data_IF_675571170653
#
_entry.id   IF_675571170653
#
_cell.length_a   1.000
_cell.length_b   1.000
_cell.length_c   1.000
_cell.angle_alpha   90.00
_cell.angle_beta   90.00
_cell.angle_gamma   90.00
#
_symmetry.space_group_name_H-M   'P 1'
#
loop_
_entity.id
_entity.type
_entity.pdbx_description
1 polymer ?
#
# COMPACT_ATOMS: atom_id res chain seq x y z
N UNK A 1 -7.26 -2.40 5.78
CA UNK A 1 -6.69 -1.67 5.15
C UNK A 1 -6.08 -1.47 3.51
N UNK A 2 -6.60 -0.23 3.23
CA UNK A 2 -6.28 0.75 2.03
C UNK A 2 -5.11 0.91 1.74
N UNK A 3 -3.88 0.73 0.21
CA UNK A 3 -3.01 0.95 -0.04
C UNK A 3 -3.36 2.38 -0.66
N UNK A 4 -2.47 3.14 -1.03
CA UNK A 4 -2.79 4.18 -1.76
C UNK A 4 -1.63 4.71 -2.60
N UNK A 5 -1.82 5.14 -3.79
CA UNK A 5 -0.91 5.37 -4.87
C UNK A 5 -0.99 6.66 -5.87
N UNK A 6 -0.37 7.43 -6.15
CA UNK A 6 -0.81 7.95 -7.32
C UNK A 6 -0.43 7.64 -8.79
N UNK A 7 -1.46 7.92 -9.45
CA UNK A 7 -1.61 7.68 -10.96
C UNK A 7 -1.55 8.83 -11.71
N UNK A 8 -0.66 9.08 -12.84
CA UNK A 8 -0.46 10.00 -13.26
C UNK A 8 0.01 9.42 -14.79
N UNK A 9 -0.78 10.44 -15.91
CA UNK A 9 -0.79 9.87 -17.06
C UNK A 9 0.82 10.28 -17.78
N UNK A 10 1.68 9.91 -18.45
CA UNK A 10 3.13 10.36 -19.26
C UNK A 10 2.37 11.22 -20.02
N UNK A 11 1.47 11.02 -20.77
CA UNK A 11 0.86 12.36 -21.74
C UNK A 11 -0.19 13.05 -20.73
N UNK A 12 0.11 14.72 -20.59
CA UNK A 12 -0.89 15.50 -19.74
C UNK A 12 -2.14 15.65 -20.53
N UNK A 13 -2.46 15.35 -22.03
CA UNK A 13 -3.71 15.58 -22.66
C UNK A 13 -4.20 14.21 -22.41
N UNK A 14 -3.87 13.10 -21.99
CA UNK A 14 -4.55 11.65 -21.58
C UNK A 14 -5.36 12.11 -19.80
N UNK A 15 -5.28 12.86 -19.55
CA UNK A 15 -5.49 13.49 -18.08
C UNK A 15 -7.30 13.20 -17.84
N UNK A 16 -7.97 13.55 -18.75
CA UNK A 16 -9.59 13.44 -18.73
C UNK A 16 -9.52 11.90 -19.27
N UNK A 17 -8.81 11.53 -20.20
CA UNK A 17 -9.45 9.56 -20.68
C UNK A 17 -8.93 9.12 -19.49
N UNK A 18 -7.98 9.25 -18.19
CA UNK A 18 -8.05 8.63 -17.09
C UNK A 18 -9.01 8.95 -16.44
N UNK A 19 -9.49 10.22 -16.13
CA UNK A 19 -10.51 10.27 -15.19
C UNK A 19 -11.66 9.71 -15.88
N UNK A 20 -12.25 9.49 -16.67
CA UNK A 20 -13.50 8.57 -17.55
C UNK A 20 -13.04 7.21 -16.81
N UNK A 21 -12.06 6.41 -17.34
CA UNK A 21 -11.67 5.28 -17.31
C UNK A 21 -11.68 5.08 -15.76
N UNK A 22 -10.92 6.04 -14.75
CA UNK A 22 -11.51 5.45 -13.40
C UNK A 22 -12.89 5.23 -12.95
N UNK A 23 -13.78 6.44 -13.59
CA UNK A 23 -15.36 6.66 -13.54
C UNK A 23 -16.10 5.33 -13.89
N UNK A 24 -15.13 4.61 -15.16
CA UNK A 24 -16.29 3.74 -15.30
C UNK A 24 -15.72 1.93 -14.81
N UNK A 25 -14.46 2.19 -14.32
CA UNK A 25 -14.15 1.31 -13.12
C UNK A 25 -14.70 1.05 -12.14
N UNK A 26 -14.99 1.76 -11.06
CA UNK A 26 -15.05 2.33 -10.18
C UNK A 26 -16.73 1.85 -10.09
N UNK A 27 -16.91 2.36 -10.83
CA UNK A 27 -19.16 1.29 -11.10
C UNK A 27 -19.10 -0.28 -11.07
N UNK A 28 -18.33 -0.63 -11.32
CA UNK A 28 -18.06 -2.16 -10.78
C UNK A 28 -16.93 -2.52 -9.68
N UNK A 29 -16.34 -1.62 -9.44
CA UNK A 29 -15.81 -1.81 -8.08
C UNK A 29 -15.64 -0.96 -7.16
N UNK A 30 -16.61 -0.98 -5.95
CA UNK A 30 -17.09 -0.36 -5.06
C UNK A 30 -15.74 -0.23 -4.09
N UNK A 31 -14.62 -0.89 -4.46
CA UNK A 31 -13.40 -1.01 -3.15
C UNK A 31 -12.75 0.79 -3.42
N UNK A 32 -12.73 0.80 -4.87
CA UNK A 32 -11.88 1.38 -5.50
C UNK A 32 -11.87 3.14 -5.32
N UNK A 33 -11.14 3.52 -4.66
CA UNK A 33 -11.49 5.37 -4.40
C UNK A 33 -10.33 5.91 -4.87
N UNK A 34 -10.71 7.39 -5.70
CA UNK A 34 -9.91 8.07 -6.37
C UNK A 34 -10.34 9.89 -5.84
N UNK A 35 -9.20 10.59 -5.79
CA UNK A 35 -9.44 11.85 -5.94
C UNK A 35 -8.16 12.33 -6.90
N UNK A 36 -8.59 13.88 -7.31
CA UNK A 36 -7.56 14.33 -8.14
C UNK A 36 -6.48 14.78 -7.49
N UNK A 37 -5.14 14.90 -8.07
CA UNK A 37 -3.73 15.25 -7.49
C UNK A 37 -2.99 15.61 -8.40
N UNK A 38 -2.48 16.99 -7.82
CA UNK A 38 -1.46 17.71 -8.76
C UNK A 38 -0.08 17.25 -8.33
N UNK A 39 1.15 17.04 -8.76
CA UNK A 39 2.65 17.03 -8.30
C UNK A 39 3.10 18.01 -9.46
N UNK A 40 4.29 18.42 -8.58
CA UNK A 40 5.18 19.42 -9.15
C UNK A 40 5.75 18.48 -10.38
N UNK A 41 6.55 17.13 -9.87
CA UNK A 41 7.08 16.71 -10.88
C UNK A 41 6.33 16.04 -12.13
N UNK A 42 5.12 15.59 -11.86
CA UNK A 42 4.45 14.67 -12.66
C UNK A 42 3.07 15.60 -13.08
N UNK A 43 2.89 16.53 -12.90
CA UNK A 43 1.45 17.29 -13.42
C UNK A 43 -0.04 16.78 -12.71
N UNK A 44 -0.49 16.83 -13.54
CA UNK A 44 -2.27 15.92 -12.73
C UNK A 44 -2.86 14.79 -13.14
N UNK A 45 -2.83 14.26 -12.41
CA UNK A 45 -3.50 12.99 -11.65
C UNK A 45 -4.19 12.63 -10.47
N UNK A 46 -4.19 11.43 -10.16
CA UNK A 46 -5.14 10.79 -9.45
C UNK A 46 -4.51 10.01 -7.95
N UNK A 47 -4.93 10.07 -6.73
CA UNK A 47 -4.30 9.56 -5.73
C UNK A 47 -5.29 8.60 -5.26
N UNK A 48 -4.94 7.04 -5.94
CA UNK A 48 -6.36 6.01 -5.99
C UNK A 48 -5.78 5.05 -4.53
N UNK A 49 -7.10 4.74 -3.84
CA UNK A 49 -6.75 3.44 -3.12
C UNK A 49 -7.13 2.43 -3.65
N UNK A 50 -6.53 1.12 -2.90
CA UNK A 50 -6.94 -0.07 -3.73
C UNK A 50 -7.21 -0.93 -1.95
N UNK A 51 -7.64 -2.16 -2.43
CA UNK A 51 -7.87 -2.77 -1.12
C UNK A 51 -6.00 -3.84 -1.05
N UNK A 52 -5.40 -3.33 -1.80
CA UNK A 52 -3.84 -4.35 -1.32
C UNK A 52 -3.47 -4.17 -2.97
N UNK A 53 -1.99 -4.60 -2.97
CA UNK A 53 -1.02 -4.77 -4.01
C UNK A 53 -1.95 -5.48 -5.43
N UNK A 54 -2.49 -6.70 -4.95
CA UNK A 54 -3.02 -7.33 -6.40
C UNK A 54 -4.09 -6.65 -6.92
N UNK A 55 -5.28 -5.99 -5.85
CA UNK A 55 -5.63 -4.62 -6.70
C UNK A 55 -5.48 -4.13 -7.61
N UNK A 56 -4.21 -3.24 -7.03
CA UNK A 56 -3.48 -1.99 -7.19
C UNK A 56 -3.03 -2.88 -8.87
N UNK A 57 -2.66 -3.72 -8.99
CA UNK A 57 -2.03 -4.17 -10.30
C UNK A 57 -2.96 -4.33 -11.03
N UNK A 58 -4.53 -5.29 -10.85
CA UNK A 58 -4.90 -5.50 -12.29
C UNK A 58 -6.13 -3.91 -11.90
N UNK A 59 -6.15 -3.29 -11.47
CA UNK A 59 -6.42 -2.47 -12.11
C UNK A 59 -5.58 -0.97 -12.97
N UNK A 60 -4.22 -1.01 -12.53
CA UNK A 60 -3.57 -0.71 -13.38
C UNK A 60 -3.64 -1.19 -14.47
N UNK A 61 -3.26 -2.72 -14.77
CA UNK A 61 -3.40 -3.12 -16.20
C UNK A 61 -4.58 -3.33 -16.84
N UNK A 62 -5.52 -2.79 -16.39
CA UNK A 62 -6.85 -2.50 -16.99
C UNK A 62 -6.56 -1.34 -17.59
N UNK A 63 -6.10 -0.38 -16.91
CA UNK A 63 -6.36 1.35 -17.71
C UNK A 63 -5.13 1.07 -18.46
N UNK A 64 -3.98 0.51 -18.85
CA UNK A 64 -3.17 0.22 -19.93
C UNK A 64 -3.59 -0.37 -21.01
N UNK A 65 -4.41 -1.40 -20.56
CA UNK A 65 -4.99 -2.42 -21.66
C UNK A 65 -6.29 -2.40 -22.57
N UNK A 66 -7.56 -1.92 -21.02
CA UNK A 66 -8.06 -1.30 -22.01
C UNK A 66 -8.97 0.06 -22.31
N UNK A 67 -8.18 0.54 -21.89
CA UNK A 67 -8.45 2.14 -22.02
C UNK A 67 -7.07 2.70 -22.72
N UNK A 68 -5.79 1.81 -23.18
CA UNK A 68 -4.98 2.31 -23.88
C UNK A 68 -3.94 3.68 -23.41
N UNK A 69 -3.68 3.47 -21.88
CA UNK A 69 -2.76 4.60 -21.04
C UNK A 69 -1.63 4.46 -21.17
N UNK A 70 -1.01 5.22 -20.69
CA UNK A 70 0.52 5.10 -20.39
C UNK A 70 0.63 5.65 -19.31
N UNK A 71 0.98 4.84 -17.94
CA UNK A 71 1.03 5.79 -16.48
C UNK A 71 2.05 5.76 -15.90
N UNK A 72 2.52 6.77 -14.83
CA UNK A 72 3.04 6.48 -13.95
C UNK A 72 3.04 6.52 -12.83
N UNK A 73 3.13 5.58 -11.55
CA UNK A 73 2.79 5.60 -10.76
C UNK A 73 3.73 6.07 -9.56
N UNK A 74 3.54 6.04 -8.60
CA UNK A 74 4.34 6.82 -7.27
C UNK A 74 4.37 4.76 -6.17
N UNK A 75 5.12 5.73 -5.66
CA UNK A 75 5.12 4.09 -4.93
C UNK A 75 3.99 3.93 -3.65
N UNK A 76 3.66 3.20 -3.41
CA UNK A 76 2.60 2.97 -3.18
C UNK A 76 2.50 3.38 -1.12
N UNK A 77 1.75 3.33 -0.68
CA UNK A 77 1.84 3.85 0.75
C UNK A 77 0.26 3.86 1.33
N UNK A 78 0.30 4.03 3.16
CA UNK A 78 -0.54 3.34 4.16
C UNK A 78 -1.06 4.99 4.48
N UNK A 79 -2.60 4.73 5.38
CA UNK A 79 -2.83 5.47 5.74
C UNK A 79 -2.36 5.50 6.94
N UNK A 80 -1.49 7.39 8.12
CA UNK A 80 -1.31 7.29 9.23
C UNK A 80 -2.09 7.87 9.73
N UNK A 81 -2.33 7.39 11.15
CA UNK A 81 -3.67 8.39 11.84
C UNK A 81 -2.44 9.17 12.96
N UNK A 82 -2.71 10.58 12.57
CA UNK A 82 -1.69 11.48 13.46
C UNK A 82 -2.22 11.88 14.44
N UNK A 83 -1.98 11.87 15.41
CA UNK A 83 -2.91 12.45 16.87
C UNK A 83 -2.03 13.65 17.29
N UNK A 84 -2.65 14.97 16.86
CA UNK A 84 -1.90 16.18 17.32
C UNK A 84 -2.25 16.30 18.87
N UNK A 85 -1.33 17.41 19.56
CA UNK A 85 -1.17 17.72 20.36
C UNK A 85 -2.14 19.04 20.79
N UNK A 86 -3.40 19.47 20.52
CA UNK A 86 -4.37 20.41 20.42
C UNK A 86 -5.38 19.25 20.53
N UNK A 87 -5.44 17.98 20.43
CA UNK A 87 -6.51 16.69 20.79
C UNK A 87 -7.16 16.43 19.39
N UNK A 88 -6.62 17.00 18.11
CA UNK A 88 -7.44 16.64 16.72
C UNK A 88 -6.62 15.34 15.83
N UNK A 89 -7.26 14.58 15.33
CA UNK A 89 -6.45 13.25 14.30
C UNK A 89 -6.63 13.58 13.09
N UNK A 90 -5.71 13.88 12.16
CA UNK A 90 -5.68 13.79 10.84
C UNK A 90 -4.96 12.52 10.23
N UNK A 91 -6.15 11.90 9.51
CA UNK A 91 -5.36 11.02 8.33
C UNK A 91 -4.22 11.70 7.32
N UNK A 92 -3.40 10.77 7.44
CA UNK A 92 -1.88 10.98 6.09
C UNK A 92 -1.89 10.42 5.71
N UNK A 93 -2.06 10.35 4.54
CA UNK A 93 -1.96 9.31 3.32
C UNK A 93 -0.55 9.63 2.72
N UNK A 94 -0.10 10.90 2.47
CA UNK A 94 0.93 11.50 1.72
C UNK A 94 1.92 12.21 2.70
N UNK A 95 3.46 11.93 2.37
CA UNK A 95 4.34 12.18 3.71
C UNK A 95 4.44 14.18 3.38
N UNK A 96 3.79 14.73 2.65
CA UNK A 96 3.94 16.35 2.20
C UNK A 96 2.70 17.17 3.34
N UNK A 97 1.70 15.66 3.69
CA UNK A 97 0.80 16.37 4.47
C UNK A 97 1.10 16.34 5.70
N UNK A 98 2.03 15.83 6.05
CA UNK A 98 2.30 15.53 7.29
C UNK A 98 2.17 16.47 8.94
N UNK A 99 1.77 16.36 9.60
CA UNK A 99 1.90 17.64 10.62
C UNK A 99 3.11 18.31 11.48
N UNK A 100 3.79 18.86 11.50
CA UNK A 100 4.92 19.42 11.78
C UNK A 100 4.93 18.15 13.48
N UNK A 101 6.15 18.39 13.20
CA UNK A 101 6.41 17.12 14.76
C UNK A 101 6.75 17.59 16.00
N UNK A 102 6.60 19.02 15.82
CA UNK A 102 6.17 19.46 17.20
C UNK A 102 4.96 19.42 17.94
N UNK A 103 3.73 19.07 16.60
CA UNK A 103 2.38 19.17 17.00
C UNK A 103 1.94 17.92 16.96
N UNK A 104 2.92 16.80 16.69
CA UNK A 104 2.09 15.78 16.66
C UNK A 104 2.78 14.98 18.23
N UNK A 105 1.27 14.24 18.69
CA UNK A 105 1.30 13.90 20.42
C UNK A 105 2.19 12.30 19.38
N UNK A 106 1.40 11.82 18.94
CA UNK A 106 1.07 9.90 18.37
C UNK A 106 0.90 9.95 17.38
N UNK A 107 1.34 9.09 16.47
CA UNK A 107 0.90 8.62 14.80
C UNK A 107 0.85 7.12 15.01
N UNK A 108 -0.30 6.82 14.68
CA UNK A 108 -0.43 5.12 14.33
C UNK A 108 -0.56 4.63 13.04
N UNK A 109 0.27 3.77 12.80
CA UNK A 109 0.01 2.99 11.67
C UNK A 109 -0.69 1.61 11.70
N UNK A 110 -1.23 0.97 10.43
CA UNK A 110 -1.88 -0.38 10.15
C UNK A 110 -0.77 -1.34 9.94
N UNK A 111 -1.69 -2.29 10.80
CA UNK A 111 -0.74 -3.26 10.95
C UNK A 111 -1.42 -4.55 10.37
N UNK A 112 -0.52 -5.49 10.06
CA UNK A 112 -1.70 -6.90 9.44
C UNK A 112 -1.14 -8.07 10.08
N UNK A 113 -2.18 -9.08 9.95
CA UNK A 113 -1.61 -10.48 10.65
C UNK A 113 -0.90 -11.31 9.18
N UNK A 114 0.26 -11.50 9.35
CA UNK A 114 0.76 -12.41 8.64
C UNK A 114 1.20 -13.84 8.74
N UNK A 115 1.00 -14.49 7.55
CA UNK A 115 1.02 -15.70 7.90
C UNK A 115 2.12 -16.56 6.75
N UNK A 116 2.83 -16.81 7.12
CA UNK A 116 4.01 -17.34 6.48
C UNK A 116 3.97 -19.01 6.49
N UNK A 117 4.16 -19.80 5.42
CA UNK A 117 4.35 -21.51 5.50
C UNK A 117 5.26 -21.66 4.68
N UNK A 118 6.36 -22.38 5.20
CA UNK A 118 7.68 -22.58 4.62
C UNK A 118 8.14 -24.07 4.84
N UNK A 119 9.19 -24.27 4.36
CA UNK A 119 9.68 -25.68 4.93
C UNK A 119 10.85 -25.44 5.95
N UNK A 120 11.23 -26.16 6.81
CA UNK A 120 11.89 -25.91 8.03
C UNK A 120 13.06 -25.48 8.06
N UNK A 121 13.65 -25.64 6.92
CA UNK A 121 15.36 -25.29 6.62
C UNK A 121 15.07 -23.75 6.00
N UNK A 122 14.13 -23.04 6.06
CA UNK A 122 14.05 -21.19 5.79
C UNK A 122 13.91 -20.60 6.86
N UNK A 123 13.04 -20.97 7.93
CA UNK A 123 13.01 -20.48 9.22
C UNK A 123 13.84 -19.40 10.03
N UNK A 124 15.13 -20.11 9.58
CA UNK A 124 16.62 -19.06 10.09
C UNK A 124 16.98 -18.32 9.29
N UNK A 125 16.27 -18.13 7.90
CA UNK A 125 16.10 -16.87 7.04
C UNK A 125 14.98 -15.87 6.75
N UNK A 126 14.33 -16.55 7.23
CA UNK A 126 12.75 -15.30 7.26
C UNK A 126 12.67 -14.64 8.47
N UNK A 127 12.76 -15.23 9.91
CA UNK A 127 12.93 -14.45 10.91
C UNK A 127 14.00 -13.40 11.11
N UNK A 128 15.29 -13.01 10.41
CA UNK A 128 15.65 -12.34 10.93
C UNK A 128 15.07 -11.06 10.06
N UNK A 129 15.01 -11.87 8.61
CA UNK A 129 13.82 -10.69 7.34
C UNK A 129 12.83 -10.16 7.70
N UNK A 130 12.19 -10.84 8.63
CA UNK A 130 10.72 -10.30 9.53
C UNK A 130 11.37 -9.19 10.19
N UNK A 131 11.74 -9.68 11.23
CA UNK A 131 12.30 -8.54 12.12
C UNK A 131 12.83 -7.18 11.90
N UNK A 132 13.90 -7.25 10.81
CA UNK A 132 14.25 -5.76 10.11
C UNK A 132 12.98 -5.15 9.05
N UNK A 133 12.33 -6.01 9.28
CA UNK A 133 10.60 -5.15 8.61
C UNK A 133 9.80 -5.01 9.98
N UNK A 134 9.96 -4.57 10.93
CA UNK A 134 9.57 -4.71 12.50
C UNK A 134 8.31 -5.24 12.75
N UNK A 135 8.42 -6.80 12.34
CA UNK A 135 7.51 -7.91 12.39
C UNK A 135 7.61 -8.14 13.71
N UNK A 136 6.65 -8.32 14.30
CA UNK A 136 6.48 -8.96 15.73
C UNK A 136 5.79 -10.35 15.53
N UNK A 137 7.46 -11.41 15.90
CA UNK A 137 7.14 -12.97 16.24
C UNK A 137 5.41 -13.36 17.07
N UNK A 138 4.79 -13.94 16.62
CA UNK A 138 3.54 -14.62 17.65
C UNK A 138 3.95 -16.12 18.09
N UNK A 139 3.93 -16.34 17.09
CA UNK A 139 4.26 -18.00 17.51
C UNK A 139 4.38 -18.60 15.90
N UNK A 140 4.82 -19.93 15.76
CA UNK A 140 4.95 -20.92 14.73
C UNK A 140 4.72 -22.79 15.13
N UNK A 141 4.48 -23.49 14.05
CA UNK A 141 3.78 -24.54 14.78
C UNK A 141 4.18 -25.47 13.16
N UNK A 142 4.72 -26.75 13.33
CA UNK A 142 4.89 -27.50 12.44
C UNK A 142 3.64 -28.42 11.90
N UNK A 143 3.24 -27.89 10.85
CA UNK A 143 2.16 -29.08 9.85
C UNK A 143 1.93 -30.21 10.04
N UNK A 144 3.54 -30.27 9.37
CA UNK A 144 4.08 -31.74 9.12
C UNK A 144 5.66 -31.84 9.49
N UNK A 145 6.14 -33.07 9.01
CA UNK A 145 7.59 -33.43 8.93
C UNK A 145 8.23 -32.03 7.83
N UNK A 146 7.37 -31.18 7.06
CA UNK A 146 7.83 -30.83 5.36
C UNK A 146 7.58 -29.28 5.78
N UNK A 147 6.79 -29.01 6.50
CA UNK A 147 6.28 -27.51 6.46
C UNK A 147 5.64 -26.81 7.63
N UNK A 148 6.51 -25.37 8.43
CA UNK A 148 6.21 -24.72 9.07
C UNK A 148 4.98 -23.59 9.00
N UNK A 149 4.71 -23.34 10.04
CA UNK A 149 3.40 -22.49 9.61
C UNK A 149 4.07 -20.94 10.70
N UNK A 150 4.28 -19.79 10.58
CA UNK A 150 4.84 -19.12 11.23
C UNK A 150 3.99 -17.60 11.49
N UNK A 151 3.77 -17.49 12.09
CA UNK A 151 2.25 -16.27 12.72
C UNK A 151 3.04 -14.69 13.50
N UNK A 152 3.20 -13.63 12.06
CA UNK A 152 3.88 -12.02 12.73
C UNK A 152 2.52 -11.66 12.36
N UNK A 153 3.00 -10.64 13.48
CA UNK A 153 2.36 -9.18 13.11
C UNK A 153 3.06 -8.46 12.61
N UNK A 154 3.04 -7.82 11.68
CA UNK A 154 4.14 -6.36 10.77
C UNK A 154 2.87 -5.08 10.04
N UNK A 155 4.11 -3.88 10.21
CA UNK A 155 3.35 -2.94 9.44
C UNK A 155 2.73 -3.10 8.02
N UNK A 156 1.85 -2.54 7.59
CA UNK A 156 1.44 -2.96 6.34
C UNK A 156 2.12 -1.84 4.88
N UNK A 157 2.67 -0.77 5.74
CA UNK A 157 4.27 -0.45 4.76
C UNK A 157 4.85 -1.03 4.59
N UNK A 158 5.61 -1.84 5.76
CA UNK A 158 6.55 -2.70 5.49
C UNK A 158 6.82 -4.12 4.25
N UNK A 159 5.14 -4.21 3.80
CA UNK A 159 5.06 -5.36 3.30
C UNK A 159 4.61 -4.98 1.92
N UNK A 160 3.81 -3.91 1.45
CA UNK A 160 3.35 -2.87 0.06
C UNK A 160 4.40 -3.21 -0.80
N UNK A 161 5.93 -3.23 -0.80
CA UNK A 161 7.23 -3.20 -1.22
C UNK A 161 7.99 -4.40 -1.10
N UNK A 162 8.27 -5.34 -2.30
CA UNK A 162 9.19 -5.88 -2.30
C UNK A 162 9.39 -7.30 -1.27
N UNK A 163 8.26 -7.02 -0.61
CA UNK A 163 8.18 -7.99 0.82
C UNK A 163 7.93 -9.60 0.06
N UNK A 164 7.01 -9.73 -0.65
CA UNK A 164 6.84 -11.04 -1.64
C UNK A 164 8.11 -11.16 -2.84
N UNK A 165 8.81 -10.18 -2.84
CA UNK A 165 9.97 -10.38 -3.55
C UNK A 165 11.27 -11.11 -2.84
N UNK A 166 10.80 -10.46 -1.74
CA UNK A 166 12.54 -10.95 -0.64
C UNK A 166 12.22 -12.38 -0.24
N UNK A 167 11.14 -12.21 0.01
CA UNK A 167 10.44 -14.16 0.95
C UNK A 167 10.93 -15.13 -0.86
#
# INVERSE_FOLDING_TARGET
PMVYTGLFPIEADQYEELKDALAKLSLNDPALVYEAENSHALGFGFRVGFLGLLHMEVVKERLEREFDLDLVTTLPSVIYEVYKTDGTMVRVDNPHNYPDPAHIERAEEPYVKVTIVTPPDYVGNIMPMCQDRRGEFKDMQYLDTYLVEMHYEMPLNEIIYDFFDTL
#
